data_IF_272426272593
#
_entry.id   IF_272426272593
#
_cell.length_a   1.000
_cell.length_b   1.000
_cell.length_c   1.000
_cell.angle_alpha   90.00
_cell.angle_beta   90.00
_cell.angle_gamma   90.00
#
_symmetry.space_group_name_H-M   'P 1'
#
loop_
_entity.id
_entity.type
_entity.pdbx_description
1 polymer ?
#
# COMPACT_ATOMS: atom_id res chain seq x y z
N UNK A 1 9.03 2.54 4.91
CA UNK A 1 9.47 1.76 6.26
C UNK A 1 9.41 2.75 7.35
N UNK A 2 8.63 3.44 7.65
CA UNK A 2 8.78 4.38 8.86
C UNK A 2 7.30 4.54 9.42
N UNK A 3 6.35 3.61 9.45
CA UNK A 3 4.91 3.43 9.13
C UNK A 3 4.02 4.96 8.56
N UNK A 4 4.56 4.99 7.92
CA UNK A 4 3.42 5.77 6.99
C UNK A 4 3.92 7.35 6.96
N UNK A 5 4.58 7.85 7.54
CA UNK A 5 5.17 9.04 8.01
C UNK A 5 5.96 9.82 6.31
N UNK A 6 6.22 9.00 5.74
CA UNK A 6 6.86 8.96 4.40
C UNK A 6 6.49 8.07 3.22
N UNK A 7 6.54 8.62 2.14
CA UNK A 7 5.69 7.91 0.96
C UNK A 7 6.65 8.03 -0.35
N UNK A 8 7.11 6.93 -0.68
CA UNK A 8 7.76 7.07 -2.07
C UNK A 8 6.81 6.27 -3.37
N UNK A 9 6.86 7.19 -4.55
CA UNK A 9 6.39 6.62 -5.75
C UNK A 9 6.64 5.54 -6.20
N UNK A 10 6.15 4.54 -6.79
CA UNK A 10 6.17 3.45 -7.43
C UNK A 10 6.07 3.32 -8.78
N UNK A 11 6.68 2.52 -8.84
CA UNK A 11 6.73 2.17 -10.49
C UNK A 11 5.06 1.26 -11.61
N UNK A 12 4.57 1.68 -11.63
CA UNK A 12 3.43 1.14 -12.12
C UNK A 12 4.01 0.24 -12.89
N UNK A 13 2.86 -1.09 -13.25
CA UNK A 13 3.60 -2.16 -14.52
C UNK A 13 2.82 -1.90 -15.51
N UNK A 14 2.41 -2.78 -16.10
CA UNK A 14 1.46 -3.05 -17.42
C UNK A 14 -0.16 -2.52 -17.80
N UNK A 15 -0.49 -1.40 -18.34
CA UNK A 15 -2.41 -1.35 -18.37
C UNK A 15 -2.95 -2.68 -18.63
N UNK A 16 -4.06 -3.05 -17.91
CA UNK A 16 -4.59 -4.18 -18.73
C UNK A 16 -6.07 -3.43 -18.96
N UNK A 17 -6.40 -2.25 -18.13
CA UNK A 17 -7.84 -1.84 -18.92
C UNK A 17 -8.09 -1.09 -16.76
N UNK A 18 -9.07 -0.84 -16.98
CA UNK A 18 -9.81 -0.04 -15.62
C UNK A 18 -9.69 -1.27 -14.52
N UNK A 19 -10.32 -1.70 -15.10
CA UNK A 19 -11.12 -3.08 -14.06
C UNK A 19 -10.26 -4.41 -13.67
N UNK A 20 -8.59 -4.03 -14.60
CA UNK A 20 -7.75 -5.00 -14.36
C UNK A 20 -6.83 -4.95 -12.82
N UNK A 21 -6.00 -5.55 -12.22
CA UNK A 21 -5.29 -5.57 -11.42
C UNK A 21 -4.04 -4.29 -11.91
N UNK A 22 -3.71 -3.93 -11.32
CA UNK A 22 -2.32 -3.04 -11.83
C UNK A 22 -1.25 -3.53 -10.93
N UNK A 23 -0.25 -3.82 -11.34
CA UNK A 23 0.89 -4.64 -10.97
C UNK A 23 1.91 -3.10 -10.77
N UNK A 24 2.48 -3.34 -9.48
CA UNK A 24 3.80 -2.29 -9.38
C UNK A 24 4.99 -3.05 -8.70
N UNK A 25 5.86 -1.88 -8.97
CA UNK A 25 7.42 -2.09 -8.29
C UNK A 25 7.96 -1.22 -7.68
N UNK A 26 9.11 -1.38 -6.63
CA UNK A 26 9.81 -0.61 -5.95
C UNK A 26 10.93 -0.95 -5.90
N UNK A 27 11.90 0.08 -5.55
CA UNK A 27 13.46 -0.68 -4.89
C UNK A 27 13.55 0.26 -3.60
N UNK A 28 13.15 -0.77 -2.32
CA UNK A 28 13.23 0.21 -0.97
C UNK A 28 14.51 -0.56 -0.30
N UNK A 29 15.18 0.79 -0.16
CA UNK A 29 16.55 0.62 1.05
C UNK A 29 16.16 0.24 2.45
N UNK A 30 16.30 -1.20 2.93
CA UNK A 30 16.29 -1.09 4.54
C UNK A 30 17.33 -1.22 5.32
N UNK A 31 17.32 -0.50 6.63
CA UNK A 31 18.06 -0.31 7.31
C UNK A 31 17.99 -1.40 8.54
N UNK A 32 18.89 -2.16 8.70
CA UNK A 32 18.70 -3.72 9.58
C UNK A 32 17.77 -3.70 10.65
N UNK A 33 17.51 -4.32 10.81
CA UNK A 33 16.39 -4.68 11.84
C UNK A 33 14.91 -4.84 11.10
N UNK A 34 14.32 -4.41 12.40
CA UNK A 34 12.43 -4.58 12.41
C UNK A 34 12.17 -3.53 11.18
N UNK A 35 11.39 -3.67 9.40
CA UNK A 35 10.87 -2.33 9.36
C UNK A 35 9.59 -2.73 9.11
N UNK A 36 8.69 -2.06 8.79
CA UNK A 36 6.98 -2.35 8.53
C UNK A 36 6.81 -1.32 6.93
N UNK A 37 6.75 -2.12 6.39
CA UNK A 37 6.36 -1.89 5.10
C UNK A 37 4.91 -1.57 4.92
N UNK A 38 4.67 -0.40 3.99
CA UNK A 38 3.10 -0.06 3.97
C UNK A 38 2.74 0.31 2.13
N UNK A 39 1.22 0.43 1.54
CA UNK A 39 1.44 0.60 0.06
C UNK A 39 -0.13 1.03 0.08
N UNK A 40 -0.16 1.93 -0.16
CA UNK A 40 -1.24 3.19 -0.84
C UNK A 40 -1.82 3.57 -1.81
N UNK A 41 -2.52 3.07 -2.33
CA UNK A 41 -3.45 3.26 -3.30
C UNK A 41 -4.37 4.49 -3.80
N UNK A 42 -3.93 5.81 -4.63
CA UNK A 42 -4.56 6.59 -5.72
C UNK A 42 -5.36 5.95 -6.87
N UNK A 43 -6.73 6.54 -7.19
CA UNK A 43 -7.52 6.24 -8.27
C UNK A 43 -7.13 7.61 -8.95
N UNK A 44 -8.02 7.47 -10.01
CA UNK A 44 -8.24 9.30 -10.80
C UNK A 44 -8.86 9.78 -10.67
N UNK A 45 -9.98 9.28 -9.40
CA UNK A 45 -10.77 9.70 -8.96
C UNK A 45 -10.35 11.09 -8.08
N UNK A 46 -9.07 10.43 -7.31
CA UNK A 46 -8.49 10.84 -6.50
C UNK A 46 -8.75 10.38 -5.19
N UNK A 47 -9.40 9.37 -5.15
CA UNK A 47 -9.46 8.45 -3.75
C UNK A 47 -8.84 7.87 -3.37
N UNK A 48 -8.57 7.98 -2.03
CA UNK A 48 -7.04 7.05 -1.88
C UNK A 48 -7.77 5.98 -0.12
N UNK A 49 -7.03 4.77 0.03
CA UNK A 49 -7.02 3.89 1.01
C UNK A 49 -6.67 4.70 2.50
N UNK A 50 -8.03 4.60 3.10
CA UNK A 50 -7.55 5.07 4.34
C UNK A 50 -6.52 4.27 5.30
N UNK A 51 -6.01 5.16 6.41
CA UNK A 51 -5.12 4.45 7.02
C UNK A 51 -5.54 3.63 8.45
N UNK A 52 -6.93 4.16 8.62
CA UNK A 52 -7.69 3.32 9.92
C UNK A 52 -8.85 2.14 9.20
N UNK A 53 -8.58 1.49 9.73
CA UNK A 53 -9.37 0.40 9.04
C UNK A 53 -11.43 0.68 9.63
N UNK A 54 -11.72 0.40 8.39
CA UNK A 54 -13.76 0.87 8.53
C UNK A 54 -13.63 -0.60 8.69
N UNK A 55 -14.77 -0.28 10.01
CA UNK A 55 -15.84 -1.50 10.46
C UNK A 55 -17.03 -1.41 10.20
N UNK A 56 -17.69 -2.44 10.00
CA UNK A 56 -19.25 -2.72 9.84
C UNK A 56 -19.55 -3.93 10.28
N UNK A 57 -20.93 -4.36 10.49
CA UNK A 57 -21.27 -5.26 11.30
C UNK A 57 -21.32 -6.64 10.00
N UNK A 58 -21.60 -6.24 8.49
CA UNK A 58 -21.41 -7.16 7.63
C UNK A 58 -19.66 -7.59 6.96
N UNK A 59 -19.17 -6.72 7.46
CA UNK A 59 -17.81 -7.06 7.31
C UNK A 59 -17.13 -6.70 5.67
N UNK A 60 -17.90 -5.82 5.54
CA UNK A 60 -17.86 -5.42 4.12
C UNK A 60 -16.71 -3.94 3.77
N UNK A 61 -16.06 -4.20 2.39
CA UNK A 61 -15.60 -3.04 1.50
C UNK A 61 -13.85 -2.82 2.45
N UNK A 62 -13.62 -3.57 3.28
CA UNK A 62 -12.22 -3.45 3.82
C UNK A 62 -11.14 -3.06 2.90
N UNK A 63 -10.76 -1.70 2.86
CA UNK A 63 -9.62 -1.68 1.96
C UNK A 63 -8.18 -0.40 2.50
N UNK A 64 -8.54 -0.84 3.90
CA UNK A 64 -7.17 0.14 4.66
C UNK A 64 -5.74 0.19 3.91
N UNK A 65 -5.39 0.65 4.13
CA UNK A 65 -3.49 0.63 3.69
C UNK A 65 -3.13 -0.76 4.52
N UNK A 66 -2.78 -1.53 3.67
CA UNK A 66 -2.09 -2.99 4.08
C UNK A 66 -0.53 -2.61 4.49
N UNK A 67 -0.20 -3.42 5.81
CA UNK A 67 1.52 -3.19 6.56
C UNK A 67 1.68 -4.74 6.40
N UNK A 68 3.23 -4.65 6.31
CA UNK A 68 3.54 -6.19 6.33
C UNK A 68 4.81 -5.50 7.10
N UNK A 69 5.16 -6.72 8.41
CA UNK A 69 6.19 -6.13 9.44
C UNK A 69 7.08 -7.23 8.03
N UNK A 70 8.72 -7.10 8.17
CA UNK A 70 9.84 -7.38 7.41
C UNK A 70 11.23 -7.03 8.43
N UNK A 71 11.82 -8.14 8.67
CA UNK A 71 12.86 -8.37 8.97
C UNK A 71 14.37 -8.21 8.10
N UNK A 72 15.16 -6.85 8.06
CA UNK A 72 16.23 -6.70 7.46
C UNK A 72 17.59 -7.35 8.15
N UNK A 73 18.13 -8.02 7.26
CA UNK A 73 19.43 -8.69 7.79
C UNK A 73 20.62 -8.25 7.40
#
# INVERSE_FOLDING_TARGET
TDGGKTWTPTQLGRDYGKFSFRQWSTHVKLDKGDQTLMVRCTNSDGLQQPMTPNWNPGGFMRNVVESTSVLAV
#
